data_IF_269534698189
#
_entry.id   IF_269534698189
#
_cell.length_a   1.000
_cell.length_b   1.000
_cell.length_c   1.000
_cell.angle_alpha   90.00
_cell.angle_beta   90.00
_cell.angle_gamma   90.00
#
_symmetry.space_group_name_H-M   'P 1'
#
loop_
_entity.id
_entity.type
_entity.pdbx_description
1 polymer ?
#
# COMPACT_ATOMS: atom_id res chain seq x y z
N UNK A 1 -15.71 8.46 -25.05
CA UNK A 1 -14.43 8.70 -24.75
C UNK A 1 -14.58 9.02 -23.09
N UNK A 2 -14.17 8.52 -22.00
CA UNK A 2 -14.73 9.12 -20.80
C UNK A 2 -12.89 9.87 -20.27
N UNK A 3 -13.95 10.78 -19.69
CA UNK A 3 -12.76 11.45 -19.12
C UNK A 3 -12.30 11.43 -18.35
N UNK A 4 -10.45 10.82 -17.81
CA UNK A 4 -10.00 10.19 -16.53
C UNK A 4 -10.86 11.20 -15.64
N UNK A 5 -11.61 10.30 -14.27
CA UNK A 5 -11.74 10.75 -12.95
C UNK A 5 -10.43 11.54 -12.08
N UNK A 6 -10.54 12.98 -11.67
CA UNK A 6 -9.93 13.58 -10.95
C UNK A 6 -9.00 12.15 -10.10
N UNK A 7 -9.98 11.53 -9.28
CA UNK A 7 -9.48 9.92 -8.25
C UNK A 7 -8.34 9.63 -9.22
N UNK A 8 -8.45 9.04 -10.41
CA UNK A 8 -7.55 8.51 -11.21
C UNK A 8 -6.15 8.79 -11.18
N UNK A 9 -5.91 10.45 -11.44
CA UNK A 9 -4.83 10.76 -11.29
C UNK A 9 -3.91 10.73 -9.93
N UNK A 10 -4.82 10.73 -9.11
CA UNK A 10 -4.70 10.40 -7.35
C UNK A 10 -4.01 9.25 -6.98
N UNK A 11 -4.47 8.42 -7.93
CA UNK A 11 -4.46 6.71 -7.46
C UNK A 11 -3.10 6.53 -8.35
N UNK A 12 -2.79 7.13 -10.10
CA UNK A 12 -1.60 6.79 -10.77
C UNK A 12 -0.36 7.34 -9.59
N UNK A 13 -0.34 8.56 -9.36
CA UNK A 13 0.48 9.54 -8.54
C UNK A 13 0.76 8.66 -7.30
N UNK A 14 -0.39 8.24 -6.51
CA UNK A 14 0.02 7.02 -5.09
C UNK A 14 1.12 5.84 -5.77
N UNK A 15 0.44 4.78 -7.05
CA UNK A 15 1.22 4.00 -7.10
C UNK A 15 2.57 4.25 -7.42
N UNK A 16 2.51 5.29 -8.32
CA UNK A 16 4.11 5.86 -8.91
C UNK A 16 4.71 5.94 -7.33
N UNK A 17 4.27 6.46 -6.38
CA UNK A 17 5.23 6.88 -5.11
C UNK A 17 5.36 5.74 -4.27
N UNK A 18 4.16 4.72 -4.62
CA UNK A 18 4.27 3.61 -3.79
C UNK A 18 5.54 2.71 -4.56
N UNK A 19 5.44 2.18 -5.50
CA UNK A 19 6.38 1.28 -6.33
C UNK A 19 7.91 1.12 -5.80
N UNK A 20 8.80 2.60 -5.39
CA UNK A 20 9.87 2.79 -4.78
C UNK A 20 9.79 2.29 -3.45
N UNK A 21 9.05 2.69 -2.93
CA UNK A 21 8.65 2.51 -1.60
C UNK A 21 8.73 1.38 -1.51
N UNK A 22 7.98 0.02 -2.06
CA UNK A 22 7.53 -1.50 -1.90
C UNK A 22 9.29 -1.72 -2.06
N UNK A 23 10.38 -1.28 -3.09
CA UNK A 23 11.61 -2.01 -2.77
C UNK A 23 12.46 -1.31 -2.00
N UNK A 24 12.16 -0.25 -0.88
CA UNK A 24 13.30 0.43 -0.86
C UNK A 24 12.44 0.38 1.26
N UNK A 25 11.29 -0.09 1.21
CA UNK A 25 11.26 -0.23 2.65
C UNK A 25 10.67 -1.49 2.99
N UNK A 26 9.47 -2.07 1.86
CA UNK A 26 9.03 -3.16 2.61
C UNK A 26 9.56 -4.32 2.03
N UNK A 27 10.20 -4.27 0.87
CA UNK A 27 10.89 -5.56 0.57
C UNK A 27 12.04 -5.67 0.88
N UNK A 28 12.84 -4.74 1.56
CA UNK A 28 14.09 -5.07 2.30
C UNK A 28 14.58 -6.25 2.63
N UNK A 29 13.54 -6.45 3.69
CA UNK A 29 13.68 -7.85 4.55
C UNK A 29 13.57 -9.27 3.72
N UNK A 30 13.53 -9.11 2.22
CA UNK A 30 14.00 -10.31 1.33
C UNK A 30 15.62 -9.79 0.62
N UNK A 31 15.58 -9.03 0.47
CA UNK A 31 17.24 -8.51 0.31
C UNK A 31 18.31 -9.38 1.25
N UNK A 32 19.81 -9.69 1.24
CA UNK A 32 20.51 -9.82 1.37
C UNK A 32 21.15 -8.86 1.81
N UNK A 33 21.75 -8.99 3.55
CA UNK A 33 22.15 -8.11 4.39
C UNK A 33 23.17 -7.30 3.55
N UNK A 34 24.36 -7.81 3.25
CA UNK A 34 25.34 -7.78 2.81
C UNK A 34 25.22 -6.19 1.84
N UNK A 35 23.72 -7.16 0.82
CA UNK A 35 23.73 -5.47 -0.48
C UNK A 35 23.68 -4.55 0.37
N UNK A 36 22.84 -3.93 1.38
CA UNK A 36 22.70 -2.69 1.98
C UNK A 36 23.62 -2.30 3.23
N UNK A 37 24.60 -2.79 3.52
CA UNK A 37 25.40 -2.64 4.26
C UNK A 37 26.79 -1.51 3.82
N UNK A 38 27.00 -0.81 4.26
CA UNK A 38 27.54 0.03 4.01
C UNK A 38 28.98 -0.41 2.99
N UNK A 39 29.33 -1.19 2.56
CA UNK A 39 30.27 -1.44 1.67
C UNK A 39 29.33 -2.36 0.70
N UNK A 40 28.08 -2.61 0.84
CA UNK A 40 27.37 -3.03 -0.58
C UNK A 40 27.22 -2.53 -1.24
N UNK A 41 26.59 -3.07 -2.66
CA UNK A 41 25.71 -2.24 -3.99
C UNK A 41 24.48 -1.74 -3.99
N UNK A 42 23.77 -1.48 -2.77
CA UNK A 42 23.17 -0.96 -2.25
C UNK A 42 23.11 -0.38 -1.21
N UNK A 43 24.18 0.13 -0.93
CA UNK A 43 24.73 1.13 0.46
C UNK A 43 23.51 2.67 0.85
N UNK A 44 23.45 3.22 0.09
CA UNK A 44 22.18 4.16 -0.04
C UNK A 44 20.81 3.72 0.65
N UNK A 45 20.73 2.17 0.50
CA UNK A 45 19.32 2.02 1.11
C UNK A 45 19.45 1.55 2.36
N UNK A 46 20.43 1.22 2.76
CA UNK A 46 20.93 0.85 4.66
C UNK A 46 20.55 2.70 4.45
N UNK A 47 21.06 3.54 4.07
CA UNK A 47 21.23 5.09 4.80
C UNK A 47 19.75 5.51 4.84
N UNK A 48 19.01 5.20 3.72
CA UNK A 48 18.05 5.38 3.73
C UNK A 48 16.90 4.51 4.82
N UNK A 49 17.19 3.39 5.01
CA UNK A 49 16.57 2.72 5.89
C UNK A 49 17.06 2.80 7.63
N UNK A 50 18.11 3.73 7.56
CA UNK A 50 18.34 4.36 8.97
C UNK A 50 17.59 5.55 9.57
N UNK A 51 17.87 6.40 8.60
CA UNK A 51 16.48 7.26 8.10
C UNK A 51 15.49 7.40 8.67
N UNK A 52 14.70 6.03 8.05
CA UNK A 52 13.38 5.64 8.32
C UNK A 52 13.38 5.49 10.07
N UNK A 53 13.73 4.65 10.05
CA UNK A 53 14.23 3.80 11.72
C UNK A 53 14.22 5.05 12.65
N UNK A 54 14.97 6.10 12.55
CA UNK A 54 15.21 7.39 13.25
C UNK A 54 14.41 7.97 13.23
N UNK A 55 13.75 8.31 12.41
CA UNK A 55 12.40 9.27 12.27
C UNK A 55 10.71 8.51 12.62
N UNK A 56 11.00 7.67 12.22
CA UNK A 56 9.43 6.43 12.47
C UNK A 56 9.27 5.84 13.74
N UNK A 57 10.35 5.03 14.60
CA UNK A 57 10.84 4.12 15.57
C UNK A 57 10.00 3.21 15.13
N UNK A 58 10.12 2.23 13.81
CA UNK A 58 8.83 1.97 13.37
C UNK A 58 9.47 -0.04 13.88
N UNK A 59 8.71 -0.51 14.64
CA UNK A 59 9.22 -1.85 15.60
C UNK A 59 8.96 -3.09 14.57
N UNK A 60 8.22 -2.69 13.74
CA UNK A 60 8.46 -3.83 12.39
C UNK A 60 10.01 -4.39 12.04
N UNK A 61 10.49 -3.53 11.85
CA UNK A 61 12.02 -3.41 11.15
C UNK A 61 12.73 -3.15 12.26
N UNK A 62 12.64 -3.68 13.62
CA UNK A 62 13.18 -3.52 14.83
C UNK A 62 14.10 -5.57 14.96
N UNK A 63 15.26 -6.07 15.68
CA UNK A 63 15.65 -6.95 15.19
C UNK A 63 14.73 -8.16 16.19
N UNK A 64 14.00 -7.90 17.15
CA UNK A 64 13.45 -8.52 18.07
C UNK A 64 11.85 -7.89 18.38
N UNK A 65 10.94 -8.78 18.25
CA UNK A 65 9.59 -8.87 18.82
C UNK A 65 8.62 -8.85 17.39
N UNK A 66 9.07 -9.37 15.97
CA UNK A 66 8.43 -8.59 15.04
C UNK A 66 7.20 -9.91 15.04
N UNK A 67 5.81 -9.69 14.91
CA UNK A 67 4.53 -10.48 14.50
C UNK A 67 5.07 -11.13 13.31
N UNK A 68 4.51 -12.60 13.16
CA UNK A 68 4.82 -13.34 12.08
C UNK A 68 3.76 -12.65 11.18
N UNK A 69 3.17 -12.28 11.34
CA UNK A 69 1.80 -11.52 10.38
C UNK A 69 2.83 -10.78 9.74
N UNK A 70 3.41 -10.15 10.10
CA UNK A 70 4.51 -8.81 9.43
C UNK A 70 5.38 -9.99 8.06
N UNK A 71 5.67 -10.66 8.09
CA UNK A 71 6.39 -11.41 7.29
C UNK A 71 5.45 -11.99 6.34
N UNK A 72 4.12 -12.24 6.27
CA UNK A 72 3.00 -12.63 5.31
C UNK A 72 2.88 -11.61 4.61
N UNK A 73 2.68 -9.95 4.98
CA UNK A 73 2.26 -8.79 4.71
C UNK A 73 3.32 -8.60 3.09
N UNK A 74 4.21 -8.78 3.67
CA UNK A 74 5.56 -8.28 3.14
C UNK A 74 5.60 -9.16 1.74
N UNK A 75 5.54 -10.30 1.87
CA UNK A 75 5.31 -11.53 1.01
C UNK A 75 3.64 -11.14 0.20
N UNK A 76 2.75 -10.46 0.52
CA UNK A 76 1.60 -10.47 -0.44
C UNK A 76 1.94 -8.60 -0.95
N UNK A 77 2.38 -8.12 -0.33
CA UNK A 77 3.23 -6.98 -1.02
C UNK A 77 4.25 -7.04 -2.19
N UNK A 78 4.95 -8.33 -2.38
CA UNK A 78 6.11 -8.83 -3.22
C UNK A 78 4.71 -9.52 -4.45
N UNK A 79 4.05 -10.44 -4.06
CA UNK A 79 3.28 -11.17 -4.74
C UNK A 79 1.92 -11.09 -5.43
N UNK A 80 1.25 -9.13 -4.92
CA UNK A 80 0.28 -9.31 -5.03
C UNK A 80 -0.01 -7.39 -5.17
N UNK A 81 0.87 -6.97 -4.11
CA UNK A 81 0.69 -5.22 -4.14
C UNK A 81 1.86 -4.80 -5.39
N UNK A 82 3.46 -5.16 -5.66
CA UNK A 82 3.61 -4.90 -6.85
C UNK A 82 3.24 -5.21 -7.95
N UNK A 83 3.48 -6.39 -8.23
CA UNK A 83 2.26 -6.27 -9.88
C UNK A 83 1.14 -5.35 -10.09
N UNK A 84 0.49 -5.62 -8.93
CA UNK A 84 -0.81 -4.54 -9.19
C UNK A 84 -0.44 -3.47 -9.45
N UNK A 85 0.37 -2.68 -8.36
CA UNK A 85 1.30 -1.30 -8.76
C UNK A 85 1.64 -0.75 -9.89
N UNK A 86 2.26 -1.91 -10.34
CA UNK A 86 2.85 -1.44 -11.65
C UNK A 86 2.33 -1.96 -12.53
N UNK A 87 1.18 -2.93 -12.89
CA UNK A 87 -0.20 -2.62 -13.62
C UNK A 87 -0.76 -1.41 -14.00
N UNK A 88 -1.73 -0.91 -12.27
CA UNK A 88 -2.37 0.56 -11.90
C UNK A 88 -1.70 1.45 -12.76
N UNK A 89 -0.31 2.40 -12.65
CA UNK A 89 0.16 2.61 -13.24
C UNK A 89 -0.63 3.26 -15.02
N UNK A 90 -0.39 2.07 -15.79
CA UNK A 90 -0.46 1.98 -16.63
C UNK A 90 -1.70 2.07 -16.98
N UNK A 91 -2.86 1.31 -16.35
CA UNK A 91 -3.75 1.17 -16.28
C UNK A 91 -4.31 2.80 -16.00
N UNK A 92 -4.54 2.57 -15.00
CA UNK A 92 -5.31 4.21 -14.65
C UNK A 92 -4.31 5.85 -15.46
N UNK A 93 -3.59 5.65 -15.71
CA UNK A 93 -2.80 6.68 -16.48
C UNK A 93 -2.98 6.53 -18.11
N UNK A 94 -3.43 5.74 -18.45
CA UNK A 94 -4.34 5.55 -20.33
C UNK A 94 -5.46 6.51 -19.99
N UNK A 95 -5.86 7.12 -21.07
CA UNK A 95 -7.50 7.89 -21.06
C UNK A 95 -8.36 6.36 -21.64
N UNK A 96 -8.10 5.07 -21.69
CA UNK A 96 -9.48 3.96 -21.21
C UNK A 96 -10.31 4.18 -20.18
N UNK A 97 -11.23 3.63 -20.25
CA UNK A 97 -12.38 3.41 -19.58
C UNK A 97 -11.60 2.27 -18.33
N UNK A 98 -11.94 2.13 -17.59
CA UNK A 98 -11.38 0.50 -16.58
C UNK A 98 -13.01 -0.23 -16.85
N UNK A 99 -11.96 -1.52 -17.26
CA UNK A 99 -13.11 -2.70 -17.63
C UNK A 99 -13.76 -3.21 -16.17
N UNK A 100 -14.81 -3.47 -15.77
CA UNK A 100 -15.14 -4.21 -14.48
C UNK A 100 -14.23 -5.23 -14.28
N UNK A 101 -13.22 -6.12 -14.95
CA UNK A 101 -12.02 -7.06 -14.06
C UNK A 101 -11.14 -5.86 -13.54
N UNK A 102 -10.86 -4.66 -13.66
CA UNK A 102 -9.70 -3.92 -13.55
C UNK A 102 -10.45 -3.01 -12.33
N UNK A 103 -11.48 -2.60 -12.00
CA UNK A 103 -12.13 -2.23 -10.95
C UNK A 103 -12.13 -3.22 -9.88
N UNK A 104 -12.39 -4.59 -10.22
CA UNK A 104 -12.37 -5.75 -9.23
C UNK A 104 -10.92 -5.85 -8.69
N UNK A 105 -10.13 -5.51 -9.65
CA UNK A 105 -8.87 -6.13 -9.20
C UNK A 105 -8.20 -4.61 -7.97
N UNK A 106 -7.96 -3.58 -8.77
CA UNK A 106 -7.99 -2.68 -7.17
C UNK A 106 -9.25 -2.47 -6.38
N UNK A 107 -10.06 -2.69 -6.35
CA UNK A 107 -10.87 -2.98 -4.91
C UNK A 107 -10.33 -3.74 -4.38
N UNK A 108 -10.21 -5.14 -4.75
CA UNK A 108 -9.24 -6.19 -3.91
C UNK A 108 -7.96 -5.76 -3.43
N UNK A 109 -7.28 -5.22 -4.26
CA UNK A 109 -5.92 -4.57 -3.55
C UNK A 109 -6.37 -3.44 -2.21
N UNK A 110 -7.26 -2.49 -2.82
CA UNK A 110 -7.49 -1.76 -1.47
C UNK A 110 -8.00 -2.04 -0.49
N UNK A 111 -8.76 -2.99 -0.59
CA UNK A 111 -9.22 -3.64 0.69
C UNK A 111 -8.40 -4.76 1.50
N UNK A 112 -7.57 -5.12 0.76
CA UNK A 112 -6.12 -6.09 1.37
C UNK A 112 -5.17 -5.03 2.06
N UNK A 113 -4.67 -3.72 1.25
CA UNK A 113 -4.03 -2.73 1.73
C UNK A 113 -4.59 -2.17 3.44
N UNK A 114 -6.26 -1.86 3.17
CA UNK A 114 -6.59 -1.14 4.01
C UNK A 114 -6.35 -1.91 5.61
N UNK A 115 -6.55 -3.49 5.06
CA UNK A 115 -6.53 -4.43 6.16
C UNK A 115 -5.49 -4.61 6.68
N UNK A 116 -4.10 -4.99 5.85
CA UNK A 116 -3.14 -5.13 6.43
C UNK A 116 -2.53 -4.07 7.46
N UNK A 117 -2.79 -2.65 6.56
CA UNK A 117 -2.50 -1.56 6.96
C UNK A 117 -2.79 -0.98 8.37
N UNK A 118 -4.20 -1.69 8.66
CA UNK A 118 -4.98 -1.42 10.10
C UNK A 118 -4.54 -2.01 10.72
N UNK A 119 -3.94 -3.06 10.16
CA UNK A 119 -3.21 -4.37 11.38
C UNK A 119 -1.90 -4.07 11.89
N UNK A 120 -1.38 -3.45 10.88
CA UNK A 120 -0.20 -2.70 11.10
C UNK A 120 -0.03 -1.44 12.19
N UNK A 121 -1.26 -0.84 12.10
CA UNK A 121 -1.56 0.35 13.03
C UNK A 121 -2.41 -0.07 14.10
N UNK A 122 -2.89 -0.79 14.44
CA UNK A 122 -3.61 -1.42 15.86
C UNK A 122 -2.55 -2.06 16.55
N UNK A 123 -1.23 -3.05 16.17
CA UNK A 123 -0.88 -3.05 16.77
C UNK A 123 0.63 -2.32 17.46
N UNK A 124 0.89 -1.54 15.89
CA UNK A 124 1.55 0.01 16.62
C UNK A 124 1.06 0.63 17.60
N UNK A 125 -0.37 0.97 17.80
CA UNK A 125 -0.85 1.29 18.84
C UNK A 125 -0.35 0.80 20.45
N UNK A 126 -0.52 -0.22 20.36
CA UNK A 126 -0.59 -1.40 21.34
C UNK A 126 1.04 -1.66 21.99
N UNK A 127 1.89 -0.55 20.91
CA UNK A 127 3.79 -0.93 21.43
C UNK A 127 4.22 -0.18 22.74
N UNK A 128 5.04 -0.35 23.46
CA UNK A 128 5.06 0.01 25.16
C UNK A 128 5.82 1.52 24.98
N UNK A 129 4.96 2.66 25.68
CA UNK A 129 6.19 4.18 25.20
C UNK A 129 7.19 3.78 25.69
N UNK A 130 7.93 3.10 26.32
CA UNK A 130 9.29 3.11 26.49
C UNK A 130 10.17 2.65 25.16
N UNK A 131 9.48 2.44 24.25
CA UNK A 131 10.02 1.97 22.82
C UNK A 131 9.62 2.89 22.04
N UNK A 132 8.72 3.96 22.27
CA UNK A 132 8.08 4.48 20.98
C UNK A 132 7.22 5.37 21.86
N UNK A 133 7.08 6.66 21.73
CA UNK A 133 6.65 7.92 22.38
C UNK A 133 5.18 8.38 22.18
N UNK A 134 4.40 8.67 22.82
CA UNK A 134 2.97 9.20 22.10
C UNK A 134 2.95 9.85 21.06
N UNK A 135 4.18 10.72 21.11
CA UNK A 135 4.05 12.24 19.88
C UNK A 135 4.98 10.78 18.30
N UNK A 136 5.85 10.12 18.88
CA UNK A 136 6.05 9.61 17.47
C UNK A 136 4.94 8.41 17.34
N UNK A 137 4.35 7.71 18.06
CA UNK A 137 3.23 6.86 17.36
C UNK A 137 1.99 7.58 16.69
N UNK A 138 1.77 9.19 17.13
CA UNK A 138 1.19 9.98 16.06
C UNK A 138 1.79 9.81 14.73
N UNK A 139 2.90 10.66 15.02
CA UNK A 139 4.19 10.36 13.52
C UNK A 139 3.48 8.88 12.91
N UNK A 140 3.69 7.84 13.04
CA UNK A 140 3.81 6.83 12.81
C UNK A 140 2.45 6.26 12.24
N UNK A 141 1.53 6.38 12.90
CA UNK A 141 0.37 6.26 12.58
C UNK A 141 -0.45 6.72 12.34
N UNK A 142 -0.33 8.42 12.88
CA UNK A 142 -1.35 9.35 11.60
C UNK A 142 -0.80 9.84 10.56
N UNK A 143 0.36 9.75 10.45
CA UNK A 143 1.15 10.72 9.42
C UNK A 143 1.81 9.20 8.65
N UNK A 144 2.74 8.73 8.69
CA UNK A 144 3.28 7.19 7.32
C UNK A 144 1.64 6.82 7.37
N UNK A 145 1.10 5.69 8.13
CA UNK A 145 0.31 4.61 7.90
C UNK A 145 -1.05 4.96 7.63
N UNK A 146 -1.45 5.92 8.75
CA UNK A 146 -2.27 6.54 8.16
C UNK A 146 -2.73 7.25 6.59
N UNK A 147 -2.05 7.99 6.29
CA UNK A 147 -1.86 8.31 4.55
C UNK A 147 -2.66 7.41 3.52
N UNK A 148 -1.27 6.21 4.10
CA UNK A 148 -1.56 4.82 2.94
C UNK A 148 -2.82 4.69 3.15
N UNK A 149 -3.57 3.79 4.68
CA UNK A 149 -4.75 3.65 4.85
C UNK A 149 -6.02 4.50 4.58
N UNK A 150 -6.14 5.59 4.12
CA UNK A 150 -6.96 6.52 3.59
C UNK A 150 -6.56 6.57 1.98
N UNK A 151 -5.58 6.44 1.86
CA UNK A 151 -5.60 6.60 -0.42
C UNK A 151 -6.36 4.88 -0.48
N UNK A 152 -6.09 3.67 0.49
CA UNK A 152 -6.66 2.58 0.66
C UNK A 152 -7.96 2.28 0.91
N UNK A 153 -8.48 2.97 1.65
CA UNK A 153 -9.84 3.13 1.49
C UNK A 153 -11.03 4.09 0.50
N UNK A 154 -10.25 4.87 0.44
CA UNK A 154 -11.13 5.77 -0.94
C UNK A 154 -10.83 5.12 -2.02
N UNK A 155 -9.74 4.36 -2.35
CA UNK A 155 -9.73 3.06 -3.75
C UNK A 155 -10.90 2.63 -3.79
N UNK A 156 -11.14 1.91 -2.22
CA UNK A 156 -11.79 0.63 -2.07
C UNK A 156 -13.37 1.16 -2.41
N UNK A 157 -13.59 1.96 -2.05
CA UNK A 157 -14.68 2.58 -1.82
C UNK A 157 -15.60 3.42 -3.31
N UNK A 158 -14.42 4.00 -4.20
CA UNK A 158 -14.43 4.02 -5.58
C UNK A 158 -14.69 3.08 -6.49
N UNK A 159 -13.81 1.96 -6.41
CA UNK A 159 -13.95 0.97 -7.34
C UNK A 159 -15.39 0.13 -6.72
N UNK A 160 -15.50 0.39 -5.50
CA UNK A 160 -16.70 -0.37 -5.57
C UNK A 160 -17.77 -0.15 -5.97
N UNK A 161 -18.21 1.57 -5.59
CA UNK A 161 -19.43 2.02 -6.31
C UNK A 161 -19.14 1.79 -8.20
N UNK A 162 -18.37 1.78 -8.21
CA UNK A 162 -18.38 1.94 -10.11
C UNK A 162 -18.96 0.45 -10.39
N UNK A 163 -18.07 -0.54 -9.61
CA UNK A 163 -18.72 -1.82 -9.72
C UNK A 163 -19.79 -1.63 -9.93
N UNK A 164 -20.63 -1.61 -8.28
CA UNK A 164 -22.11 -1.78 -7.70
C UNK A 164 -23.27 -1.13 -9.08
N UNK A 165 -22.63 -0.08 -9.97
CA UNK A 165 -23.21 0.88 -11.02
C UNK A 165 -23.36 -0.56 -12.39
N UNK A 166 -22.16 -0.68 -12.50
CA UNK A 166 -21.75 -1.46 -13.80
C UNK A 166 -22.70 -2.65 -13.63
N UNK A 167 -23.13 -3.44 -11.92
CA UNK A 167 -23.72 -4.53 -11.83
C UNK A 167 -25.06 -4.10 -12.07
N UNK A 168 -25.89 -3.06 -11.37
CA UNK A 168 -27.09 -2.63 -11.33
C UNK A 168 -27.63 -2.26 -13.15
N UNK A 169 -26.41 -2.03 -14.13
CA UNK A 169 -27.22 -1.40 -15.48
C UNK A 169 -27.08 -2.96 -16.29
N UNK A 170 -26.34 -4.09 -15.65
CA UNK A 170 -26.01 -4.99 -16.54
C UNK A 170 -28.05 -6.04 -15.72
N UNK A 171 -28.30 -5.79 -14.26
CA UNK A 171 -29.67 -6.56 -14.01
C UNK A 171 -30.56 -6.03 -14.70
N UNK A 172 -30.34 -4.48 -14.93
CA UNK A 172 -31.78 -4.24 -15.53
C UNK A 172 -31.36 -4.55 -16.92
N UNK A 173 -30.92 -4.27 -18.09
CA UNK A 173 -30.80 -5.23 -18.92
C UNK A 173 -30.88 -6.63 -19.14
N UNK A 174 -31.14 -7.23 -18.29
CA UNK A 174 -30.87 -8.98 -17.90
C UNK A 174 -33.10 -8.91 -17.62
N UNK A 175 -33.09 -7.95 -16.89
CA UNK A 175 -34.64 -8.07 -16.27
C UNK A 175 -35.61 -7.31 -17.43
N UNK A 176 -34.85 -6.86 -18.82
CA UNK A 176 -35.82 -6.51 -20.01
C UNK A 176 -35.80 -7.42 -21.12
N UNK A 177 -34.92 -8.54 -20.87
CA UNK A 177 -34.83 -9.62 -22.33
C UNK A 177 -35.65 -10.70 -21.44
#
# INVERSE_FOLDING_TARGET
MGATSKLNTVYVVYFIIHIPVLFCVDLVAFYPPAWYAATGPLAPLGQLRAYYLESYKDQFFQPSGVPSFFALFAFFELVFHLPVSVWAVRALGTKAALTGKDELLLFLYGVETALTTVTCMWEAYGWDEALITGAEKVTLIGGLYGSYFVVALVLTIDMWMRLAKKLEAADKVKKAQ
#
